data_IF_339456291613
#
_entry.id   IF_339456291613
#
_cell.length_a   1.000
_cell.length_b   1.000
_cell.length_c   1.000
_cell.angle_alpha   90.00
_cell.angle_beta   90.00
_cell.angle_gamma   90.00
#
_symmetry.space_group_name_H-M   'P 1'
#
loop_
_entity.id
_entity.type
_entity.pdbx_description
1 polymer ?
#
# COMPACT_ATOMS: atom_id res chain seq x y z
N UNK A 1 -13.06 -21.95 -11.50
CA UNK A 1 -12.49 -21.04 -12.76
C UNK A 1 -11.03 -20.19 -11.89
N UNK A 2 -9.76 -20.66 -12.02
CA UNK A 2 -8.82 -19.99 -11.31
C UNK A 2 -8.87 -18.11 -12.07
N UNK A 3 -8.39 -17.31 -11.29
CA UNK A 3 -8.22 -16.03 -11.65
C UNK A 3 -6.93 -15.95 -12.10
N UNK A 4 -6.47 -15.55 -12.72
CA UNK A 4 -5.25 -15.25 -13.23
C UNK A 4 -4.37 -14.61 -12.32
N UNK A 5 -5.05 -13.29 -12.20
CA UNK A 5 -4.54 -12.25 -11.03
C UNK A 5 -5.17 -11.82 -10.39
N UNK A 6 -5.03 -11.28 -8.90
CA UNK A 6 -5.76 -11.16 -7.93
C UNK A 6 -5.14 -9.90 -6.92
N UNK A 7 -5.93 -8.61 -6.56
CA UNK A 7 -5.38 -6.92 -6.11
C UNK A 7 -6.17 -7.35 -4.95
N UNK A 8 -4.94 -7.03 -3.82
CA UNK A 8 -5.25 -6.72 -2.55
C UNK A 8 -5.54 -5.26 -1.99
N UNK A 9 -6.94 -4.89 -1.43
CA UNK A 9 -6.43 -3.51 -1.27
C UNK A 9 -6.10 -3.39 0.86
N UNK A 10 -5.37 -3.31 0.65
CA UNK A 10 -4.79 -3.22 2.15
C UNK A 10 -4.89 -2.22 2.94
N UNK A 11 -4.81 -2.21 4.09
CA UNK A 11 -4.56 -0.79 5.22
C UNK A 11 -2.68 -0.84 5.09
N UNK A 12 -2.65 0.22 5.67
CA UNK A 12 -1.28 1.25 5.73
C UNK A 12 -0.45 0.07 6.96
N UNK A 13 -1.13 -0.52 7.56
CA UNK A 13 -0.23 -1.70 8.18
C UNK A 13 0.06 -2.84 7.44
N UNK A 14 -0.15 -3.29 6.08
CA UNK A 14 0.03 -4.28 5.77
C UNK A 14 1.59 -3.97 4.73
N UNK A 15 1.71 -2.86 5.28
CA UNK A 15 3.19 -2.39 4.23
C UNK A 15 4.37 -3.32 5.40
N UNK A 16 4.49 -4.45 5.25
CA UNK A 16 6.11 -4.50 6.24
C UNK A 16 6.34 -5.69 5.08
N UNK A 17 7.71 -5.73 5.74
CA UNK A 17 8.48 -7.18 5.16
C UNK A 17 7.98 -8.75 5.21
N UNK A 18 7.46 -8.87 6.56
CA UNK A 18 6.60 -10.42 6.22
C UNK A 18 5.75 -10.27 5.48
N UNK A 19 4.90 -9.29 5.22
CA UNK A 19 3.36 -9.40 4.50
C UNK A 19 4.09 -9.08 2.82
N UNK A 20 5.07 -8.43 2.35
CA UNK A 20 5.69 -8.96 1.13
C UNK A 20 6.43 -10.34 1.29
N UNK A 21 6.79 -10.72 1.87
CA UNK A 21 7.59 -12.05 2.07
C UNK A 21 6.94 -13.26 1.46
N UNK A 22 5.50 -12.90 2.74
CA UNK A 22 4.64 -13.97 2.49
C UNK A 22 3.71 -14.28 0.90
N UNK A 23 3.52 -12.81 0.47
CA UNK A 23 3.02 -12.71 -0.84
C UNK A 23 3.86 -13.30 -1.70
N UNK A 24 5.02 -12.92 -2.09
CA UNK A 24 6.30 -13.54 -3.04
C UNK A 24 6.23 -15.22 -2.53
N UNK A 25 6.34 -15.84 -1.68
CA UNK A 25 5.79 -16.83 -1.21
C UNK A 25 4.77 -17.97 -1.76
N UNK A 26 3.39 -17.22 -1.68
CA UNK A 26 2.04 -17.51 -2.65
C UNK A 26 2.13 -17.45 -3.73
N UNK A 27 3.11 -16.60 -4.26
CA UNK A 27 3.33 -16.03 -5.90
C UNK A 27 4.50 -17.14 -6.64
N UNK A 28 4.71 -17.87 -5.51
CA UNK A 28 5.94 -18.93 -6.40
C UNK A 28 5.12 -20.20 -6.31
N UNK A 29 4.05 -20.18 -5.12
CA UNK A 29 3.76 -21.63 -5.09
C UNK A 29 2.09 -21.65 -5.66
N UNK A 30 1.57 -20.59 -6.18
CA UNK A 30 0.29 -20.36 -6.26
C UNK A 30 0.11 -20.27 -7.93
N UNK A 31 -0.90 -20.67 -8.34
CA UNK A 31 -1.55 -20.57 -10.03
C UNK A 31 -2.26 -19.04 -10.84
N UNK A 32 -2.92 -18.46 -9.23
CA UNK A 32 -3.14 -16.69 -9.07
C UNK A 32 -2.14 -15.85 -8.66
N UNK A 33 -1.85 -14.89 -9.62
CA UNK A 33 -0.63 -13.96 -9.71
C UNK A 33 -1.32 -12.76 -8.55
N UNK A 34 -1.01 -13.22 -7.07
CA UNK A 34 -1.21 -11.97 -6.03
C UNK A 34 -0.80 -10.39 -5.86
N UNK A 35 -1.11 -9.10 -6.24
CA UNK A 35 -0.68 -7.90 -6.06
C UNK A 35 -1.14 -7.56 -5.05
N UNK A 36 -0.63 -6.40 -4.22
CA UNK A 36 -1.03 -5.70 -2.84
C UNK A 36 -1.21 -3.83 -3.49
N UNK A 37 -2.15 -3.19 -3.21
CA UNK A 37 -2.26 -2.37 -3.14
C UNK A 37 -2.05 -1.70 -1.34
N UNK A 38 -1.32 -0.70 -0.91
CA UNK A 38 -1.49 -0.23 -0.01
C UNK A 38 -1.21 1.24 0.71
N UNK A 39 -1.20 2.08 1.41
CA UNK A 39 -0.80 3.25 1.56
C UNK A 39 0.59 3.18 2.56
N UNK A 40 1.64 3.52 2.11
CA UNK A 40 2.82 3.98 3.16
C UNK A 40 2.89 4.84 4.04
N UNK A 41 3.62 4.90 5.03
CA UNK A 41 3.81 6.02 6.35
C UNK A 41 4.31 6.76 5.63
N UNK A 42 3.93 8.34 5.90
CA UNK A 42 4.89 9.37 6.13
C UNK A 42 5.69 9.68 5.72
N UNK A 43 6.71 9.10 6.59
CA UNK A 43 8.25 9.09 7.06
C UNK A 43 8.91 7.76 6.07
N UNK A 44 8.17 6.73 5.69
CA UNK A 44 8.72 5.80 4.87
C UNK A 44 9.73 5.66 3.86
N UNK A 45 10.61 5.61 3.75
CA UNK A 45 12.62 5.61 2.94
C UNK A 45 12.20 4.67 1.85
N UNK A 46 12.41 4.70 0.98
CA UNK A 46 12.67 3.61 -0.27
C UNK A 46 14.21 3.87 -0.45
N UNK A 47 14.53 3.31 -1.58
CA UNK A 47 15.98 3.21 -1.86
C UNK A 47 15.75 3.20 -3.50
N UNK A 48 17.33 3.73 -4.16
CA UNK A 48 17.30 3.39 -5.57
C UNK A 48 18.11 2.38 -5.90
N UNK A 49 17.50 1.79 -7.20
CA UNK A 49 18.54 0.82 -7.58
C UNK A 49 20.09 0.96 -7.83
N UNK A 50 20.78 0.27 -7.36
CA UNK A 50 22.09 0.19 -7.03
C UNK A 50 22.81 0.39 -8.06
N UNK A 51 23.60 1.28 -8.35
CA UNK A 51 24.32 1.48 -9.80
C UNK A 51 25.18 0.20 -10.02
N UNK A 52 25.00 0.67 -11.35
CA UNK A 52 26.00 -0.59 -12.17
C UNK A 52 27.37 -0.95 -12.16
N UNK A 53 27.88 0.37 -12.05
CA UNK A 53 29.29 0.55 -12.00
C UNK A 53 29.58 -0.78 -11.16
N UNK A 54 30.30 -1.63 -11.73
CA UNK A 54 31.75 -2.66 -11.37
C UNK A 54 32.28 -1.82 -10.44
N UNK A 55 32.41 -1.59 -9.13
CA UNK A 55 33.32 -1.06 -8.16
C UNK A 55 33.83 -2.13 -7.25
N UNK A 56 35.38 -2.30 -7.96
CA UNK A 56 36.21 -3.27 -6.85
C UNK A 56 35.91 -4.37 -6.48
N UNK A 57 36.38 -5.02 -5.75
CA UNK A 57 36.47 -6.29 -4.82
C UNK A 57 35.30 -6.22 -3.98
N UNK A 58 34.71 -7.17 -4.06
CA UNK A 58 33.40 -7.16 -2.76
C UNK A 58 32.39 -7.40 -3.63
N UNK A 59 30.93 -7.60 -1.75
CA UNK A 59 29.86 -8.31 -2.55
C UNK A 59 29.42 -6.79 -3.47
N UNK A 60 28.29 -7.21 -4.22
CA UNK A 60 27.65 -5.80 -4.88
C UNK A 60 26.51 -5.69 -3.92
N UNK A 61 26.45 -3.94 -4.18
CA UNK A 61 25.45 -3.33 -3.61
C UNK A 61 23.99 -4.25 -3.72
N UNK A 62 23.35 -4.68 -2.54
CA UNK A 62 21.87 -4.49 -2.79
C UNK A 62 21.12 -3.51 -2.90
N UNK A 63 21.17 -2.21 -2.42
CA UNK A 63 20.71 -0.84 -2.80
C UNK A 63 21.22 0.46 -3.38
N UNK A 64 21.02 1.24 -3.82
CA UNK A 64 21.52 2.45 -4.13
C UNK A 64 21.43 3.48 -2.73
N UNK A 65 20.80 4.97 -3.31
CA UNK A 65 20.79 6.11 -2.51
C UNK A 65 19.26 5.78 -1.60
N UNK A 66 19.19 6.67 -0.57
CA UNK A 66 18.40 6.90 0.56
C UNK A 66 17.51 7.25 -0.11
N UNK A 67 15.87 7.41 -0.14
CA UNK A 67 15.15 8.10 -1.02
C UNK A 67 14.11 8.37 0.61
N UNK A 68 14.13 10.13 0.71
CA UNK A 68 12.55 9.90 1.61
C UNK A 68 12.04 10.27 1.02
N UNK A 69 10.89 9.89 1.15
CA UNK A 69 9.09 9.64 -0.07
C UNK A 69 9.03 11.01 0.46
N UNK A 70 8.61 11.62 1.95
CA UNK A 70 8.36 12.64 2.32
C UNK A 70 8.83 14.01 1.85
N UNK A 71 10.16 13.87 1.42
CA UNK A 71 11.04 15.29 0.99
C UNK A 71 10.37 15.25 -0.11
N UNK A 72 9.82 14.27 -1.31
CA UNK A 72 10.17 14.43 -2.81
C UNK A 72 8.84 15.31 -3.00
N UNK A 73 7.73 15.41 -1.72
CA UNK A 73 6.55 16.27 -2.41
C UNK A 73 7.15 17.95 -2.42
N UNK A 74 8.22 18.35 -1.98
CA UNK A 74 8.94 19.54 -1.97
C UNK A 74 9.88 19.49 -2.93
N UNK A 75 10.75 18.74 -3.01
CA UNK A 75 12.12 18.73 -3.91
C UNK A 75 11.73 18.64 -5.38
N UNK A 76 10.90 17.72 -5.38
CA UNK A 76 10.52 17.70 -7.42
C UNK A 76 8.92 17.81 -7.27
N UNK A 77 8.57 18.94 -6.43
CA UNK A 77 7.29 19.45 -6.81
C UNK A 77 6.62 19.71 -8.50
N UNK A 78 7.91 20.34 -9.06
CA UNK A 78 8.01 20.34 -10.71
C UNK A 78 7.30 19.02 -11.67
N UNK A 79 7.89 17.83 -10.90
CA UNK A 79 7.70 16.83 -11.78
C UNK A 79 6.03 16.02 -11.37
N UNK A 80 5.82 16.34 -10.55
CA UNK A 80 3.93 16.26 -10.19
C UNK A 80 3.07 15.89 -11.24
N UNK A 81 2.64 15.15 -12.11
CA UNK A 81 1.71 15.28 -13.13
C UNK A 81 0.30 15.58 -12.54
N UNK A 82 -0.38 16.20 -13.14
CA UNK A 82 -2.31 16.61 -12.98
C UNK A 82 -3.22 15.40 -13.78
N UNK A 83 -3.88 14.81 -12.82
CA UNK A 83 -5.06 13.99 -13.29
C UNK A 83 -6.62 14.11 -12.67
N UNK A 84 -7.40 13.79 -13.48
CA UNK A 84 -8.74 13.38 -12.86
C UNK A 84 -8.97 12.50 -12.73
N UNK A 85 -9.35 11.93 -11.47
CA UNK A 85 -9.57 10.65 -11.09
C UNK A 85 -10.84 10.51 -10.15
N UNK A 86 -11.81 9.54 -10.61
CA UNK A 86 -12.92 9.40 -9.66
C UNK A 86 -12.41 9.01 -8.54
N UNK A 87 -12.73 9.22 -7.32
CA UNK A 87 -12.55 9.33 -5.75
C UNK A 87 -13.89 8.97 -5.13
N UNK A 88 -14.25 7.42 -4.70
CA UNK A 88 -15.73 8.17 -3.46
C UNK A 88 -16.73 8.40 -4.54
N UNK A 89 -16.61 8.07 -5.98
CA UNK A 89 -17.83 8.73 -6.79
C UNK A 89 -17.95 10.02 -7.15
N UNK A 90 -16.52 10.90 -6.57
CA UNK A 90 -16.81 12.02 -7.16
C UNK A 90 -15.33 12.22 -8.25
N UNK A 91 -15.34 13.22 -8.87
CA UNK A 91 -13.97 13.25 -9.83
C UNK A 91 -13.23 14.26 -9.29
N UNK A 92 -12.24 13.81 -8.70
CA UNK A 92 -10.93 14.45 -7.91
C UNK A 92 -9.94 15.04 -9.13
N UNK A 93 -9.14 16.26 -8.84
CA UNK A 93 -8.10 16.61 -9.54
C UNK A 93 -7.06 16.46 -8.40
N UNK A 94 -6.28 15.50 -8.88
CA UNK A 94 -4.89 15.06 -8.26
C UNK A 94 -3.76 15.47 -8.69
N UNK A 95 -2.69 16.08 -8.23
CA UNK A 95 -1.24 16.05 -8.15
C UNK A 95 -0.87 14.73 -8.31
N UNK A 96 0.20 14.11 -8.59
CA UNK A 96 1.09 12.75 -8.80
C UNK A 96 2.16 12.65 -9.05
N UNK A 97 2.78 12.16 -8.50
CA UNK A 97 4.38 11.03 -8.99
C UNK A 97 4.65 9.88 -8.71
N UNK A 98 4.73 9.27 -9.81
CA UNK A 98 5.12 7.87 -10.04
C UNK A 98 6.56 7.62 -10.13
N UNK A 99 7.04 6.53 -9.55
CA UNK A 99 8.43 6.37 -8.73
C UNK A 99 8.54 4.83 -8.46
N UNK A 100 9.36 4.40 -9.42
CA UNK A 100 9.31 2.86 -8.76
C UNK A 100 10.55 2.30 -7.98
N UNK A 101 10.80 2.09 -7.14
CA UNK A 101 12.03 1.93 -6.11
C UNK A 101 11.84 0.48 -5.07
N UNK A 102 13.19 0.43 -4.76
CA UNK A 102 13.35 -0.52 -3.49
C UNK A 102 12.95 -0.73 -2.31
N UNK A 103 12.19 -1.13 -1.69
CA UNK A 103 11.37 -0.97 -0.03
C UNK A 103 12.05 -2.50 0.43
N UNK A 104 12.08 -2.55 1.92
CA UNK A 104 12.31 -3.03 3.04
C UNK A 104 13.59 -3.53 3.52
N UNK A 105 13.93 -3.22 3.90
CA UNK A 105 15.10 -3.74 4.54
C UNK A 105 15.69 -5.18 4.73
N UNK A 106 16.83 -5.49 4.01
CA UNK A 106 17.35 -7.06 3.61
C UNK A 106 16.03 -7.64 2.56
N UNK A 107 15.32 -7.32 2.29
CA UNK A 107 14.13 -8.17 0.91
C UNK A 107 14.50 -6.82 -0.22
N UNK A 108 15.00 -5.62 -0.34
CA UNK A 108 14.95 -4.50 -1.29
C UNK A 108 13.95 -5.22 -2.48
N UNK A 109 13.07 -5.56 -2.45
CA UNK A 109 12.07 -5.22 -3.62
C UNK A 109 11.38 -4.23 -3.88
N UNK A 110 11.72 -4.24 -4.99
CA UNK A 110 10.63 -3.53 -6.12
C UNK A 110 9.94 -2.79 -5.99
N UNK A 111 9.32 -1.56 -5.51
CA UNK A 111 7.69 -1.61 -5.34
C UNK A 111 7.28 0.20 -6.27
N UNK A 112 6.12 -0.18 -6.47
CA UNK A 112 5.54 1.12 -7.02
C UNK A 112 5.26 2.34 -6.38
N UNK A 113 5.78 3.84 -5.87
CA UNK A 113 5.07 4.14 -5.18
C UNK A 113 4.61 5.31 -5.88
N UNK A 114 3.48 5.90 -5.17
CA UNK A 114 2.65 7.07 -6.06
C UNK A 114 2.23 7.76 -5.14
N UNK A 115 2.97 8.78 -5.19
CA UNK A 115 3.01 9.93 -4.36
C UNK A 115 1.82 10.95 -4.47
N UNK A 116 0.46 11.34 -3.86
CA UNK A 116 -0.64 11.85 -4.21
C UNK A 116 -0.43 13.28 -3.55
N UNK A 117 -1.74 13.98 -4.08
CA UNK A 117 -1.65 15.38 -3.49
C UNK A 117 -3.12 15.99 -4.07
N UNK A 118 -4.03 15.86 -2.89
CA UNK A 118 -5.38 16.40 -3.11
C UNK A 118 -5.60 17.65 -2.31
N UNK A 119 -5.78 18.92 -2.93
CA UNK A 119 -5.57 19.90 -1.77
C UNK A 119 -4.57 19.88 -1.23
N UNK A 120 -4.92 19.62 -0.06
CA UNK A 120 -3.24 19.60 1.48
C UNK A 120 -3.43 18.10 2.11
N UNK A 121 -3.98 17.67 1.24
CA UNK A 121 -3.49 16.47 1.56
C UNK A 121 -2.41 15.52 1.34
N UNK A 122 -1.49 14.85 1.62
CA UNK A 122 -0.59 14.41 1.35
C UNK A 122 -0.59 12.91 1.06
N UNK A 123 -0.14 12.25 0.38
CA UNK A 123 -1.03 10.46 0.40
C UNK A 123 0.62 10.12 -0.29
N UNK A 124 1.03 8.75 0.40
CA UNK A 124 2.15 7.78 -0.47
C UNK A 124 1.57 6.67 -0.64
N UNK A 125 0.73 6.34 -1.74
CA UNK A 125 0.36 4.64 -2.28
C UNK A 125 1.39 3.69 -3.10
N UNK A 126 1.41 2.36 -2.18
CA UNK A 126 2.34 1.70 -2.98
C UNK A 126 1.59 0.50 -3.48
N UNK A 127 2.33 -0.04 -4.66
CA UNK A 127 1.83 -1.28 -5.41
C UNK A 127 2.77 -2.10 -5.41
N UNK A 128 2.60 -3.03 -5.04
CA UNK A 128 3.59 -4.27 -5.72
C UNK A 128 3.40 -4.91 -7.17
N UNK A 129 2.38 -4.44 -7.89
CA UNK A 129 2.07 -4.53 -9.36
C UNK A 129 3.07 -3.50 -9.83
N UNK A 130 4.22 -3.44 -11.18
CA UNK A 130 4.67 -2.42 -11.44
C UNK A 130 3.88 -2.51 -12.93
N UNK A 131 2.70 -2.59 -13.58
CA UNK A 131 2.51 -2.80 -14.81
C UNK A 131 1.16 -1.69 -14.30
N UNK A 132 0.66 -1.31 -12.97
CA UNK A 132 -0.56 -0.77 -12.55
C UNK A 132 -0.11 0.91 -13.39
N UNK A 133 -1.03 1.59 -13.75
CA UNK A 133 -0.77 3.20 -14.19
C UNK A 133 -1.06 3.43 -12.98
N UNK A 134 -0.24 4.64 -12.64
CA UNK A 134 -0.59 5.56 -11.25
C UNK A 134 -1.99 5.91 -11.47
N UNK A 135 -2.97 6.25 -11.88
CA UNK A 135 -4.13 6.89 -11.64
C UNK A 135 -5.25 5.64 -11.47
N UNK A 136 -4.57 4.37 -11.38
CA UNK A 136 -5.54 2.85 -11.52
C UNK A 136 -5.40 2.86 -10.15
N UNK A 137 -4.06 3.37 -9.71
CA UNK A 137 -3.42 2.77 -7.95
C UNK A 137 -4.48 3.31 -7.26
N UNK A 138 -4.29 5.02 -7.55
CA UNK A 138 -5.04 5.61 -6.76
C UNK A 138 -6.61 6.03 -7.12
N UNK A 139 -7.31 5.12 -7.91
CA UNK A 139 -8.46 5.24 -7.95
C UNK A 139 -9.26 3.37 -7.34
N UNK A 140 -8.04 2.58 -7.29
CA UNK A 140 -8.60 0.77 -6.50
C UNK A 140 -8.22 1.64 -5.17
N UNK A 141 -7.09 2.28 -4.70
CA UNK A 141 -6.61 2.49 -3.08
C UNK A 141 -8.51 3.28 -2.73
N UNK A 142 -8.87 3.85 -3.34
CA UNK A 142 -10.08 4.90 -3.06
C UNK A 142 -11.36 3.77 -2.71
N UNK A 143 -11.29 2.41 -3.27
CA UNK A 143 -12.47 1.56 -2.99
C UNK A 143 -12.33 1.06 -1.36
N UNK A 144 -10.68 1.05 -0.87
CA UNK A 144 -10.99 0.76 0.14
C UNK A 144 -11.66 1.14 1.27
N UNK A 145 -12.15 2.67 1.17
CA UNK A 145 -12.76 3.13 2.41
C UNK A 145 -14.05 2.63 2.16
N UNK A 146 -14.78 2.27 1.52
CA UNK A 146 -16.15 1.82 1.05
C UNK A 146 -16.53 0.30 1.87
N UNK A 147 -15.17 -0.20 1.99
CA UNK A 147 -15.64 -1.14 3.46
C UNK A 147 -15.86 -0.63 4.74
N UNK A 148 -14.93 0.05 5.14
CA UNK A 148 -15.32 0.97 6.40
C UNK A 148 -16.54 1.60 6.40
N UNK A 149 -17.09 1.93 5.40
CA UNK A 149 -18.44 2.53 5.39
C UNK A 149 -19.83 1.36 4.95
N UNK A 150 -19.48 0.25 4.41
CA UNK A 150 -19.96 -1.00 4.76
C UNK A 150 -19.98 -1.41 6.70
N UNK A 151 -19.11 -1.31 6.84
CA UNK A 151 -19.34 -1.98 8.49
C UNK A 151 -19.74 -1.06 9.68
N UNK A 152 -19.73 0.40 8.91
CA UNK A 152 -20.54 1.78 9.59
C UNK A 152 -21.98 1.15 9.32
N UNK A 153 -22.28 0.65 8.05
CA UNK A 153 -23.81 0.75 7.40
C UNK A 153 -24.69 -0.26 8.74
N UNK A 154 -23.64 -1.76 8.32
CA UNK A 154 -23.92 -2.72 8.97
C UNK A 154 -23.72 -2.37 10.47
N UNK A 155 -23.70 -2.00 11.14
CA UNK A 155 -23.86 -1.44 12.74
C UNK A 155 -25.08 -0.42 12.48
N UNK A 156 -24.89 0.44 12.54
CA UNK A 156 -25.79 1.74 12.60
C UNK A 156 -27.51 0.98 11.75
N UNK A 157 -27.55 0.38 10.51
CA UNK A 157 -28.46 0.54 9.94
C UNK A 157 -29.06 -0.64 10.16
N UNK A 158 -28.54 -2.04 10.21
CA UNK A 158 -29.06 -3.43 10.03
C UNK A 158 -28.81 -3.82 11.40
N UNK A 159 -28.05 -2.99 12.20
CA UNK A 159 -27.72 -3.35 13.92
C UNK A 159 -27.25 -4.82 14.02
N UNK A 160 -26.40 -5.24 12.71
CA UNK A 160 -25.86 -6.42 12.55
C UNK A 160 -24.89 -6.78 13.38
N UNK A 161 -24.40 -6.15 14.42
CA UNK A 161 -23.50 -6.51 15.70
C UNK A 161 -24.46 -5.88 17.04
N UNK A 162 -25.55 -5.62 16.68
CA UNK A 162 -26.52 -5.25 18.14
C UNK A 162 -26.74 -6.47 19.09
N UNK A 163 -26.40 -7.47 18.57
CA UNK A 163 -26.42 -8.60 19.74
C UNK A 163 -25.33 -8.17 20.37
N UNK A 164 -25.71 -7.89 21.52
CA UNK A 164 -25.04 -8.58 23.43
C UNK A 164 -25.28 -9.31 23.69
N UNK A 165 -24.86 -10.74 23.34
CA UNK A 165 -25.08 -11.81 24.49
C UNK A 165 -24.47 -11.33 25.80
N UNK A 166 -24.75 -11.33 26.49
CA UNK A 166 -23.83 -11.86 28.10
C UNK A 166 -24.54 -12.71 28.46
N UNK A 167 -23.63 -14.19 28.04
CA UNK A 167 -24.05 -15.11 29.01
C UNK A 167 -23.42 -15.41 30.19
N UNK A 168 -24.21 -15.68 31.17
CA UNK A 168 -23.16 -15.80 32.88
C UNK A 168 -21.95 -17.26 32.85
N UNK A 169 -22.36 -17.75 31.98
CA UNK A 169 -21.65 -18.87 31.35
C UNK A 169 -20.30 -18.80 30.73
N UNK A 170 -20.08 -17.17 29.96
CA UNK A 170 -19.18 -16.83 28.93
C UNK A 170 -17.77 -16.48 30.01
N UNK A 171 -16.72 -16.98 29.41
CA UNK A 171 -15.42 -16.87 30.13
C UNK A 171 -15.26 -15.27 30.25
N UNK A 172 -14.93 -14.37 30.99
CA UNK A 172 -14.36 -12.89 30.27
C UNK A 172 -13.18 -12.89 29.96
N UNK A 173 -13.13 -12.51 28.96
CA UNK A 173 -12.11 -12.01 27.89
C UNK A 173 -11.03 -11.43 28.72
N UNK A 174 -10.14 -12.48 29.35
CA UNK A 174 -8.89 -10.90 29.75
C UNK A 174 -8.28 -10.26 27.94
N UNK A 175 -8.63 -8.89 28.65
CA UNK A 175 -8.46 -7.80 27.75
C UNK A 175 -6.69 -7.73 27.55
N UNK A 176 -5.83 -8.27 28.63
CA UNK A 176 -4.36 -8.08 28.74
C UNK A 176 -3.98 -9.67 29.15
N UNK A 177 -3.84 -10.36 28.18
CA UNK A 177 -2.74 -11.31 28.20
C UNK A 177 -1.16 -10.54 28.46
N UNK A 178 -0.25 -10.54 29.61
CA UNK A 178 1.14 -10.31 29.96
C UNK A 178 1.65 -11.33 28.62
#
# INVERSE_FOLDING_TARGET
KTFGKALFLLDRYFMSVPALERLNELNATGTTRMHIVTKAKSNAVAYERPSTKKMGRGRPRKKGTVVKLKSIFQSHAASFQMAQVTIYGKEETVQYLCLDLLWGQGLYQELRFVLVKIGDQLSILVSTDLTLEATDIIRLYGYRFKIECTFREMKQVIGGFSYQFWSKSMPKLKRYLK
#
